data_IF_651661740010
#
_entry.id   IF_651661740010
#
_cell.length_a   1.000
_cell.length_b   1.000
_cell.length_c   1.000
_cell.angle_alpha   90.00
_cell.angle_beta   90.00
_cell.angle_gamma   90.00
#
_symmetry.space_group_name_H-M   'P 1'
#
loop_
_entity.id
_entity.type
_entity.pdbx_description
1 polymer ?
#
# COMPACT_ATOMS: atom_id res chain seq x y z
N UNK A 1 -2.98 4.61 1.23
CA UNK A 1 -1.91 4.19 2.46
C UNK A 1 -2.14 2.63 2.75
N UNK A 2 -3.81 1.96 2.74
CA UNK A 2 -3.51 0.65 2.98
C UNK A 2 -3.16 -0.05 2.27
N UNK A 3 -2.93 -0.26 0.58
CA UNK A 3 -2.39 -0.98 -0.33
C UNK A 3 -1.13 -1.31 -0.09
N UNK A 4 -0.15 -0.02 0.34
CA UNK A 4 1.56 -0.32 0.64
C UNK A 4 1.37 -0.52 2.09
N UNK A 5 0.62 -0.72 3.04
CA UNK A 5 0.22 -1.72 4.05
C UNK A 5 0.89 -3.01 3.81
N UNK A 6 -0.80 -3.52 2.93
CA UNK A 6 -0.64 -4.40 2.88
C UNK A 6 0.85 -5.14 1.94
N UNK A 7 0.78 -5.05 0.90
CA UNK A 7 2.38 -4.69 -0.06
C UNK A 7 3.67 -4.96 0.92
N UNK A 8 3.60 -4.21 2.18
CA UNK A 8 4.86 -4.00 3.00
C UNK A 8 5.03 -5.94 3.82
N UNK A 9 3.88 -6.41 3.91
CA UNK A 9 4.14 -7.64 4.56
C UNK A 9 3.89 -8.91 3.39
N UNK A 10 4.27 -8.59 2.20
CA UNK A 10 4.81 -9.24 1.24
C UNK A 10 4.06 -9.34 -0.32
N UNK A 11 4.51 -10.45 -1.33
CA UNK A 11 3.67 -10.12 -2.34
C UNK A 11 2.36 -10.45 -2.67
N UNK A 12 1.54 -9.17 -3.16
CA UNK A 12 0.01 -9.14 -3.05
C UNK A 12 -0.36 -9.48 -5.26
N UNK A 13 -1.15 -10.70 -5.07
CA UNK A 13 -1.53 -10.22 -6.13
C UNK A 13 -3.04 -9.63 -6.23
N UNK A 14 -2.95 -8.57 -7.91
CA UNK A 14 -4.45 -7.84 -7.94
C UNK A 14 -5.85 -8.53 -7.21
N UNK A 15 -6.46 -10.10 -7.47
CA UNK A 15 -7.37 -10.31 -7.02
C UNK A 15 -7.23 -10.71 -5.29
N UNK A 16 -6.07 -10.93 -5.18
CA UNK A 16 -5.96 -11.09 -3.33
C UNK A 16 -5.91 -9.38 -3.00
N UNK A 17 -5.45 -8.74 -3.03
CA UNK A 17 -5.17 -7.40 -2.35
C UNK A 17 -6.78 -6.94 -2.80
N UNK A 18 -7.56 -6.88 -3.97
CA UNK A 18 -9.45 -6.78 -3.87
C UNK A 18 -10.00 -6.96 -3.14
N UNK A 19 -9.69 -8.08 -2.97
CA UNK A 19 -10.50 -9.20 -1.60
C UNK A 19 -10.34 -8.64 -0.22
N UNK A 20 -9.28 -8.95 -0.25
CA UNK A 20 -8.67 -8.52 1.42
C UNK A 20 -9.14 -7.13 1.90
N UNK A 21 -8.76 -5.61 0.74
CA UNK A 21 -9.41 -4.76 0.99
C UNK A 21 -9.96 -4.19 0.30
N UNK A 22 -11.23 -4.89 0.16
CA UNK A 22 -12.72 -4.70 -0.42
C UNK A 22 -12.83 -3.80 -1.43
N UNK A 23 -11.60 -3.47 -2.10
CA UNK A 23 -11.56 -2.55 -3.71
C UNK A 23 -11.42 -3.08 -5.02
N UNK A 24 -12.93 -3.06 -5.69
CA UNK A 24 -12.60 -3.44 -7.20
C UNK A 24 -12.98 -2.65 -8.07
N UNK A 25 -12.82 -1.72 -8.37
CA UNK A 25 -13.33 -1.40 -9.84
C UNK A 25 -12.26 -0.10 -9.92
N UNK A 26 -10.88 -0.08 -9.52
CA UNK A 26 -9.87 0.33 -9.67
C UNK A 26 -8.41 0.89 -9.10
N UNK A 27 -8.98 -0.78 -8.59
CA UNK A 27 -7.15 -1.35 -8.16
C UNK A 27 -5.86 -1.48 -9.16
N UNK A 28 -6.56 -1.84 -10.13
CA UNK A 28 -5.39 -2.01 -11.06
C UNK A 28 -4.65 -0.74 -11.39
N UNK A 29 -5.39 -0.08 -11.92
CA UNK A 29 -5.29 1.56 -12.21
C UNK A 29 -4.39 2.18 -11.19
N UNK A 30 -4.92 2.03 -10.07
CA UNK A 30 -3.93 2.31 -8.46
C UNK A 30 -2.58 1.85 -8.76
N UNK A 31 -2.97 0.02 -8.53
CA UNK A 31 -1.23 -0.65 -8.94
C UNK A 31 -0.32 0.11 -9.59
N UNK A 32 -0.90 -0.25 -11.29
CA UNK A 32 -0.36 0.45 -11.91
C UNK A 32 0.31 2.05 -11.88
N UNK A 33 -0.46 3.27 -11.58
CA UNK A 33 0.07 4.22 -11.21
C UNK A 33 1.06 4.25 -9.66
N UNK A 34 1.09 3.90 -9.28
CA UNK A 34 1.63 3.45 -7.56
C UNK A 34 3.38 3.02 -8.49
N UNK A 35 2.99 1.94 -9.52
CA UNK A 35 4.00 1.31 -10.44
C UNK A 35 4.77 2.48 -11.01
N UNK A 36 4.02 3.17 -11.71
CA UNK A 36 4.86 4.63 -12.55
C UNK A 36 5.16 5.48 -11.61
N UNK A 37 4.96 5.54 -9.89
CA UNK A 37 5.88 6.52 -9.50
C UNK A 37 7.12 5.88 -8.72
N UNK A 38 7.12 4.54 -8.90
CA UNK A 38 8.41 4.03 -8.27
C UNK A 38 8.15 3.61 -7.00
N UNK A 39 6.23 3.11 -6.56
CA UNK A 39 6.14 3.15 -4.96
C UNK A 39 6.19 1.43 -4.96
N UNK A 40 5.81 0.60 -6.04
CA UNK A 40 5.84 -0.52 -6.33
C UNK A 40 6.22 -1.33 -7.56
N UNK A 41 6.24 -2.44 -7.50
CA UNK A 41 7.31 -3.64 -8.60
C UNK A 41 6.27 -4.29 -8.58
N UNK A 42 6.25 -4.62 -10.26
CA UNK A 42 5.32 -5.79 -10.55
C UNK A 42 6.51 -7.32 -10.91
N UNK A 43 6.11 -8.33 -10.89
CA UNK A 43 6.93 -9.66 -10.87
C UNK A 43 6.07 -10.60 -10.96
N UNK A 44 6.57 -12.00 -11.56
CA UNK A 44 5.38 -13.49 -11.28
C UNK A 44 4.68 -13.71 -10.43
N UNK A 45 5.27 -13.13 -9.24
CA UNK A 45 4.28 -13.57 -8.10
C UNK A 45 3.32 -12.46 -7.76
N UNK A 46 3.21 -11.26 -7.89
CA UNK A 46 2.90 -9.97 -8.31
C UNK A 46 3.12 -9.13 -8.10
N UNK A 47 2.65 -7.53 -6.88
CA UNK A 47 2.81 -6.68 -6.85
C UNK A 47 3.81 -6.64 -5.49
N UNK A 48 5.18 -5.97 -5.39
CA UNK A 48 5.81 -5.60 -4.34
C UNK A 48 6.03 -4.08 -4.19
N UNK A 49 5.91 -3.82 -2.37
CA UNK A 49 6.03 -2.36 -2.29
C UNK A 49 7.97 -2.27 -2.53
N UNK A 50 8.35 -1.60 -3.32
CA UNK A 50 10.01 -0.79 -3.06
C UNK A 50 9.96 -0.38 -2.00
N UNK A 51 11.89 0.01 -1.74
CA UNK A 51 12.07 1.09 -1.03
C UNK A 51 11.27 2.77 -1.00
N UNK A 52 11.19 2.55 -1.87
CA UNK A 52 10.89 3.99 -2.45
C UNK A 52 9.33 4.28 -1.75
N UNK A 53 8.28 3.19 -1.96
CA UNK A 53 7.13 3.16 -1.03
C UNK A 53 7.12 3.10 0.41
N UNK A 54 8.25 2.21 0.65
CA UNK A 54 8.47 2.32 2.44
C UNK A 54 8.84 3.43 2.81
N UNK A 55 8.78 4.15 2.34
CA UNK A 55 9.47 5.45 3.13
C UNK A 55 8.01 6.73 3.15
N UNK A 56 6.58 6.62 1.97
CA UNK A 56 5.79 7.55 2.46
C UNK A 56 5.32 6.37 3.55
N UNK A 57 5.31 5.51 3.69
CA UNK A 57 4.67 4.27 4.63
C UNK A 57 5.20 4.77 6.05
N UNK A 58 6.37 4.78 5.84
CA UNK A 58 6.90 4.83 7.52
C UNK A 58 6.46 6.35 8.10
N UNK A 59 6.48 7.63 6.62
CA UNK A 59 5.60 8.76 6.94
C UNK A 59 4.55 8.50 8.12
N UNK A 60 3.74 7.95 7.12
CA UNK A 60 2.40 7.69 7.28
C UNK A 60 2.00 6.97 8.66
N UNK A 61 2.81 5.82 9.06
CA UNK A 61 2.59 4.75 10.03
C UNK A 61 3.11 5.75 11.29
N UNK A 62 4.00 6.29 11.46
CA UNK A 62 4.54 7.82 12.33
C UNK A 62 3.49 9.21 12.78
N UNK A 63 2.34 9.60 11.55
CA UNK A 63 1.57 10.26 11.49
C UNK A 63 0.38 9.73 11.77
N UNK A 64 -0.07 8.72 11.68
CA UNK A 64 -1.04 7.83 12.70
C UNK A 64 -0.83 7.47 14.02
N UNK A 65 0.62 7.31 14.18
CA UNK A 65 0.43 7.21 15.92
C UNK A 65 0.76 8.58 16.82
N UNK A 66 1.28 9.69 16.13
CA UNK A 66 0.99 11.20 16.51
C UNK A 66 -0.41 11.64 17.14
N UNK A 67 -1.07 11.03 15.59
CA UNK A 67 -2.98 11.32 15.81
C UNK A 67 -3.50 10.85 17.28
N UNK A 68 -3.00 9.45 17.25
CA UNK A 68 -3.47 8.28 18.50
C UNK A 68 -3.26 9.27 19.66
N UNK A 69 -1.99 9.62 19.90
CA UNK A 69 -1.53 10.29 20.77
C UNK A 69 -2.53 11.62 21.52
N UNK A 70 -2.98 12.36 20.50
CA UNK A 70 -3.82 13.52 20.65
C UNK A 70 -5.31 12.88 21.10
N UNK A 71 -5.27 11.88 21.15
CA UNK A 71 -7.17 11.31 21.17
C UNK A 71 -7.43 11.10 19.52
N UNK A 72 -6.84 11.87 18.60
CA UNK A 72 -7.70 11.56 17.32
C UNK A 72 -7.90 9.99 16.80
N UNK A 73 -8.93 9.43 16.19
CA UNK A 73 -8.70 8.28 15.75
C UNK A 73 -8.57 8.48 14.39
N UNK A 74 -7.97 7.70 13.89
CA UNK A 74 -7.38 8.35 12.20
C UNK A 74 -8.36 7.33 11.44
#
# INVERSE_FOLDING_TARGET
MQILEYLSTGCGRPTRISLELGISYRLTQVLRSLEELGLVRKDDCGYYVTQNGLMPLGAYRRFRTSLEVYGIKP
#
